data_IF_565188059613
#
_entry.id   IF_565188059613
#
_cell.length_a   1.000
_cell.length_b   1.000
_cell.length_c   1.000
_cell.angle_alpha   90.00
_cell.angle_beta   90.00
_cell.angle_gamma   90.00
#
_symmetry.space_group_name_H-M   'P 1'
#
loop_
_entity.id
_entity.type
_entity.pdbx_description
1 polymer ?
#
# COMPACT_ATOMS: atom_id res chain seq x y z
N UNK A 1 -11.11 -13.31 -16.07
CA UNK A 1 -9.17 -13.18 -16.47
C UNK A 1 -8.57 -12.60 -15.72
N UNK A 2 -7.82 -13.18 -14.40
CA UNK A 2 -7.08 -12.50 -13.45
C UNK A 2 -6.15 -11.39 -13.75
N UNK A 3 -6.14 -10.20 -13.93
CA UNK A 3 -5.22 -8.98 -13.91
C UNK A 3 -4.17 -9.19 -12.95
N UNK A 4 -3.15 -10.03 -13.07
CA UNK A 4 -1.73 -10.16 -12.40
C UNK A 4 -1.42 -8.90 -12.30
N UNK A 5 -1.17 -7.67 -11.82
CA UNK A 5 -0.38 -6.69 -11.51
C UNK A 5 0.95 -7.19 -11.54
N UNK A 6 1.57 -6.97 -12.04
CA UNK A 6 2.97 -7.88 -11.88
C UNK A 6 3.69 -7.24 -10.79
N UNK A 7 3.68 -6.10 -10.27
CA UNK A 7 4.11 -4.93 -9.12
C UNK A 7 3.60 -5.45 -7.96
N UNK A 8 2.10 -6.18 -8.21
CA UNK A 8 1.00 -6.22 -6.96
C UNK A 8 0.95 -7.86 -6.56
N UNK A 9 1.46 -8.12 -5.20
CA UNK A 9 0.54 -9.51 -4.86
C UNK A 9 -0.87 -9.17 -3.80
N UNK A 10 -1.82 -9.67 -4.00
CA UNK A 10 -2.85 -9.91 -2.84
C UNK A 10 -3.40 -11.17 -2.21
N UNK A 11 -3.16 -11.47 -1.18
CA UNK A 11 -3.00 -12.93 -0.71
C UNK A 11 -4.18 -12.99 0.43
N UNK A 12 -5.57 -13.75 0.19
CA UNK A 12 -6.00 -14.25 1.18
C UNK A 12 -5.68 -14.52 2.33
N UNK A 13 -6.05 -13.80 3.49
CA UNK A 13 -5.83 -14.34 5.08
C UNK A 13 -7.04 -15.39 5.48
N UNK A 14 -7.05 -15.88 6.83
CA UNK A 14 -8.54 -15.53 7.54
C UNK A 14 -9.34 -14.65 7.55
N UNK A 15 -10.69 -15.04 8.14
CA UNK A 15 -11.82 -14.21 8.18
C UNK A 15 -11.61 -13.30 9.06
N UNK A 16 -10.61 -13.12 9.81
CA UNK A 16 -10.07 -12.39 11.15
C UNK A 16 -8.96 -11.52 10.84
N UNK A 17 -7.78 -11.87 9.83
CA UNK A 17 -6.97 -11.07 9.36
C UNK A 17 -7.05 -10.45 8.00
N UNK A 18 -8.15 -10.36 7.58
CA UNK A 18 -8.93 -9.50 6.18
C UNK A 18 -7.44 -9.96 4.98
N UNK A 19 -6.76 -9.47 4.22
CA UNK A 19 -6.30 -9.74 2.78
C UNK A 19 -4.56 -9.09 2.95
N UNK A 20 -3.75 -9.81 2.98
CA UNK A 20 -2.17 -9.32 2.72
C UNK A 20 -2.00 -8.73 1.29
N UNK A 21 -1.55 -7.97 1.57
CA UNK A 21 -1.16 -6.71 0.25
C UNK A 21 0.57 -6.62 0.28
N UNK A 22 1.28 -7.11 -0.74
CA UNK A 22 2.68 -7.03 -0.99
C UNK A 22 3.06 -5.79 -2.34
N UNK A 23 3.55 -5.14 -2.58
CA UNK A 23 3.57 -3.93 -3.75
C UNK A 23 4.80 -3.88 -3.68
N UNK A 24 5.58 -3.89 -4.85
CA UNK A 24 6.97 -3.76 -5.37
C UNK A 24 7.07 -2.04 -6.12
N UNK A 25 7.55 -1.51 -5.28
CA UNK A 25 7.76 -0.01 -5.35
C UNK A 25 8.68 0.41 -6.61
N UNK A 26 8.69 1.25 -7.07
CA UNK A 26 9.73 1.89 -8.44
C UNK A 26 9.65 3.34 -7.87
N UNK A 27 11.15 3.76 -8.23
CA UNK A 27 12.13 4.91 -7.70
C UNK A 27 11.74 5.40 -6.43
N UNK A 28 11.73 4.82 -6.38
CA UNK A 28 12.16 5.33 -4.41
C UNK A 28 13.13 4.42 -3.81
N UNK A 29 13.47 4.85 -2.66
CA UNK A 29 13.96 4.24 -1.77
C UNK A 29 13.66 3.04 -0.91
N UNK A 30 12.26 2.78 -0.50
CA UNK A 30 11.70 1.70 -0.60
C UNK A 30 12.17 0.75 -1.50
N UNK A 31 11.76 -0.78 -1.75
CA UNK A 31 11.89 -1.60 -2.35
C UNK A 31 10.12 -2.12 -2.49
N UNK A 32 10.03 -2.02 -1.58
CA UNK A 32 8.80 -3.24 -1.06
C UNK A 32 7.84 -2.67 0.22
N UNK A 33 6.58 -2.32 -0.22
CA UNK A 33 5.33 -2.31 0.67
C UNK A 33 4.68 -3.06 1.14
N UNK A 34 4.16 -3.68 2.45
CA UNK A 34 3.66 -4.91 2.65
C UNK A 34 2.30 -4.30 3.56
N UNK A 35 1.12 -4.37 3.61
CA UNK A 35 0.55 -4.10 4.54
C UNK A 35 -1.00 -5.33 4.43
N UNK A 36 -1.90 -5.04 5.43
CA UNK A 36 -3.29 -5.51 5.21
C UNK A 36 -4.17 -4.80 5.39
N UNK A 37 -5.37 -5.12 4.65
CA UNK A 37 -6.53 -4.33 4.41
C UNK A 37 -8.14 -5.53 5.49
N UNK A 38 -8.21 -5.03 6.12
CA UNK A 38 -9.32 -5.16 6.88
C UNK A 38 -10.09 -4.83 6.87
N UNK A 39 -12.13 -4.53 6.96
CA UNK A 39 -12.96 -4.33 6.69
C UNK A 39 -12.79 -2.63 5.90
N UNK A 40 -11.75 -2.60 4.89
CA UNK A 40 -11.03 -1.35 4.48
C UNK A 40 -10.42 -0.74 4.95
N UNK A 41 -9.33 -1.08 6.06
CA UNK A 41 -8.64 -0.47 7.01
C UNK A 41 -7.53 -0.88 6.68
N UNK A 42 -6.14 0.10 6.55
CA UNK A 42 -5.37 -0.45 6.80
C UNK A 42 -4.66 -1.03 7.79
N UNK A 43 -3.59 -2.12 8.20
CA UNK A 43 -3.29 -2.47 9.44
C UNK A 43 -1.73 -2.98 9.30
N UNK A 44 -1.34 -3.02 10.19
CA UNK A 44 0.68 -3.95 10.00
C UNK A 44 1.29 -3.44 8.78
N UNK A 45 1.11 -2.29 8.40
CA UNK A 45 2.12 -1.22 7.73
C UNK A 45 3.27 -0.73 7.59
N UNK A 46 4.26 -1.66 6.52
CA UNK A 46 5.71 -1.89 6.61
C UNK A 46 6.26 -1.96 5.37
N UNK A 47 7.66 -1.43 5.10
CA UNK A 47 8.35 -0.83 4.38
C UNK A 47 9.47 -1.39 4.11
N UNK A 48 10.31 -2.28 3.04
CA UNK A 48 11.35 -2.55 2.67
C UNK A 48 12.39 -1.67 2.60
N UNK A 49 13.51 -1.21 3.11
CA UNK A 49 14.58 -0.12 3.18
C UNK A 49 13.82 0.92 2.65
N UNK A 50 14.44 2.47 3.11
CA UNK A 50 14.37 3.93 2.90
C UNK A 50 14.62 4.09 4.52
N UNK A 51 14.00 5.76 4.41
CA UNK A 51 14.64 6.43 5.72
C UNK A 51 13.62 5.65 7.31
N UNK A 52 14.02 4.99 8.10
CA UNK A 52 13.76 4.38 9.17
C UNK A 52 12.78 5.22 9.61
N UNK A 53 13.28 6.52 10.13
CA UNK A 53 11.80 6.82 11.03
C UNK A 53 10.65 8.11 10.22
N UNK A 54 10.89 8.08 9.04
CA UNK A 54 9.62 8.36 8.41
C UNK A 54 8.90 7.42 7.96
N UNK A 55 9.50 6.46 7.98
CA UNK A 55 8.47 5.00 7.67
C UNK A 55 7.52 4.41 8.59
N UNK A 56 8.54 4.21 10.29
CA UNK A 56 8.04 4.22 11.02
C UNK A 56 6.79 5.19 11.01
N UNK A 57 6.82 6.23 10.97
CA UNK A 57 5.55 7.44 11.37
C UNK A 57 4.51 7.32 10.64
N UNK A 58 4.64 7.47 9.51
CA UNK A 58 3.89 6.68 7.97
C UNK A 58 2.99 5.70 8.80
N UNK A 59 3.78 4.59 8.67
CA UNK A 59 3.36 2.95 9.72
C UNK A 59 2.24 3.50 10.18
N UNK A 60 2.63 4.41 11.17
CA UNK A 60 1.46 4.49 12.20
C UNK A 60 0.93 5.60 12.46
N UNK A 61 0.91 6.47 11.51
CA UNK A 61 -0.27 7.52 10.69
C UNK A 61 -1.45 6.37 10.02
N UNK A 62 -0.93 5.92 8.76
CA UNK A 62 -1.79 5.12 8.30
C UNK A 62 -2.84 3.78 9.22
N UNK A 63 -2.43 3.63 10.20
CA UNK A 63 -2.90 2.51 10.86
C UNK A 63 -4.10 2.42 11.17
N UNK A 64 -5.11 2.05 10.85
CA UNK A 64 -6.72 1.65 11.12
C UNK A 64 -7.10 3.16 10.03
N UNK A 65 -6.90 3.72 9.32
CA UNK A 65 -7.75 4.91 8.40
C UNK A 65 -8.10 3.64 7.38
N UNK A 66 -8.93 4.40 6.56
CA UNK A 66 -9.30 4.00 5.37
C UNK A 66 -8.55 3.99 4.01
N UNK A 67 -8.58 2.75 3.54
CA UNK A 67 -7.58 2.59 2.35
C UNK A 67 -7.90 3.83 1.12
N UNK A 68 -8.96 4.03 0.74
CA UNK A 68 -9.51 5.66 0.16
C UNK A 68 -8.97 6.89 0.45
N UNK A 69 -8.80 7.24 1.81
CA UNK A 69 -8.73 8.71 2.41
C UNK A 69 -6.95 8.62 2.18
N UNK A 70 -6.10 7.48 2.40
CA UNK A 70 -5.14 7.34 2.41
C UNK A 70 -4.10 7.32 1.02
N UNK A 71 -5.18 6.68 0.43
CA UNK A 71 -4.57 6.86 -0.87
C UNK A 71 -4.42 8.46 -1.58
N UNK A 72 -5.76 9.22 -1.30
CA UNK A 72 -6.04 10.13 -1.81
C UNK A 72 -5.03 11.23 -0.83
N UNK A 73 -5.05 11.30 0.40
CA UNK A 73 -3.38 12.06 0.81
C UNK A 73 -2.62 12.06 1.02
N UNK A 74 -1.80 10.91 0.63
CA UNK A 74 -0.53 10.74 0.17
C UNK A 74 -0.31 10.69 -1.41
N UNK A 75 -1.48 10.42 -2.45
CA UNK A 75 -1.01 10.77 -3.63
C UNK A 75 -0.23 12.04 -4.68
N UNK A 76 0.69 11.99 -5.35
CA UNK A 76 1.33 13.14 -5.52
C UNK A 76 2.58 13.92 -4.56
N UNK A 77 2.68 13.26 -3.41
CA UNK A 77 4.15 13.58 -2.81
C UNK A 77 5.05 13.13 -3.26
N UNK A 78 6.51 14.16 -3.93
CA UNK A 78 7.47 14.11 -4.17
C UNK A 78 8.52 13.85 -3.15
N UNK A 79 9.24 13.12 -4.01
CA UNK A 79 10.75 13.21 -2.97
C UNK A 79 11.75 13.45 -4.00
N UNK A 80 12.37 12.30 -4.05
CA UNK A 80 13.69 12.10 -5.17
C UNK A 80 12.75 11.81 -6.82
N UNK A 81 13.12 12.35 -7.79
CA UNK A 81 12.90 12.44 -9.14
C UNK A 81 11.01 12.86 -9.58
N UNK A 82 10.56 12.07 -9.67
CA UNK A 82 9.04 12.57 -10.06
C UNK A 82 7.60 11.15 -8.84
N UNK A 83 8.55 10.61 -7.82
CA UNK A 83 7.95 9.92 -6.91
C UNK A 83 8.31 9.90 -5.07
N UNK A 84 7.71 9.13 -4.56
CA UNK A 84 7.72 9.24 -2.99
C UNK A 84 7.67 7.92 -2.39
N UNK A 85 7.92 7.37 -1.12
CA UNK A 85 7.71 5.98 -0.66
C UNK A 85 6.14 6.47 -0.16
N UNK A 86 5.23 7.47 0.56
CA UNK A 86 3.88 7.86 0.42
C UNK A 86 3.16 7.63 -0.74
N UNK A 87 3.74 8.37 -2.45
CA UNK A 87 2.99 8.20 -3.06
C UNK A 87 2.98 7.05 -4.04
N UNK A 88 3.90 5.98 -3.85
CA UNK A 88 4.26 4.94 -4.47
C UNK A 88 3.06 3.73 -3.47
N UNK A 89 2.66 4.11 -1.51
CA UNK A 89 2.02 3.59 -1.33
C UNK A 89 0.34 3.82 -1.75
N UNK A 90 0.02 5.29 -1.70
CA UNK A 90 -1.02 5.71 -2.64
C UNK A 90 -1.35 5.01 -4.19
N UNK A 91 -0.22 4.66 -5.03
CA UNK A 91 -0.19 3.56 -6.02
C UNK A 91 -0.74 2.30 -5.60
N UNK A 92 -0.13 1.57 -4.29
CA UNK A 92 -0.42 0.22 -4.28
C UNK A 92 -1.86 0.07 -3.25
N UNK A 93 -2.48 0.74 -3.17
CA UNK A 93 -3.72 1.08 -2.26
C UNK A 93 -5.22 1.06 -3.47
N UNK A 94 -4.51 2.31 -4.60
CA UNK A 94 -5.54 2.51 -5.54
C UNK A 94 -5.35 0.86 -6.09
N UNK A 95 -4.20 0.27 -6.76
CA UNK A 95 -4.35 -0.65 -7.46
C UNK A 95 -4.98 -2.19 -6.56
N UNK A 96 -4.90 -2.30 -5.45
CA UNK A 96 -5.52 -2.97 -4.94
C UNK A 96 -7.14 -2.89 -4.53
N UNK A 97 -8.08 -1.57 -4.65
CA UNK A 97 -8.81 -1.60 -4.85
C UNK A 97 -9.66 -1.47 -6.47
N UNK A 98 -9.17 -1.41 -7.40
CA UNK A 98 -8.86 -2.08 -8.81
C UNK A 98 -9.28 -3.29 -8.54
N UNK A 99 -8.10 -4.03 -7.96
CA UNK A 99 -8.26 -5.34 -8.19
C UNK A 99 -9.41 -6.20 -7.26
N UNK A 100 -10.28 -5.17 -6.31
CA UNK A 100 -11.18 -5.54 -5.37
C UNK A 100 -12.34 -5.58 -6.08
N UNK A 101 -12.40 -4.44 -7.01
CA UNK A 101 -13.64 -4.19 -7.77
C UNK A 101 -13.82 -5.27 -8.75
N UNK A 102 -12.37 -5.74 -9.90
CA UNK A 102 -12.77 -6.57 -10.39
C UNK A 102 -13.13 -7.83 -10.11
N UNK A 103 -13.33 -7.91 -8.52
CA UNK A 103 -13.86 -9.46 -8.51
C UNK A 103 -14.79 -9.61 -7.98
N UNK A 104 -15.90 -8.10 -7.97
CA UNK A 104 -17.46 -8.24 -7.75
C UNK A 104 -18.47 -7.82 -9.03
#
# INVERSE_FOLDING_TARGET
MMQSHSALRVEPLDAARGVAVTYRTRGTCSRQIRFRVQDGHIHDLSFESGCSGNLQGLSKLCEGQSVDEVAQKLSGIRCRGNTSCPDQLSTALRLYQEQMQDEQ
#
